data_IF_240879546771
#
_entry.id   IF_240879546771
#
_cell.length_a   1.000
_cell.length_b   1.000
_cell.length_c   1.000
_cell.angle_alpha   90.00
_cell.angle_beta   90.00
_cell.angle_gamma   90.00
#
_symmetry.space_group_name_H-M   'P 1'
#
loop_
_entity.id
_entity.type
_entity.pdbx_description
1 polymer ?
#
# COMPACT_ATOMS: atom_id res chain seq x y z
N UNK A 1 0.10 -31.57 -51.13
CA UNK A 1 -0.30 -32.48 -49.85
C UNK A 1 0.24 -31.22 -48.69
N UNK A 2 1.71 -31.60 -48.61
CA UNK A 2 2.59 -31.42 -47.65
C UNK A 2 2.42 -29.96 -46.80
N UNK A 3 2.58 -29.16 -48.23
CA UNK A 3 2.44 -27.54 -47.61
C UNK A 3 0.92 -26.90 -46.97
N UNK A 4 -0.23 -27.80 -47.08
CA UNK A 4 -0.76 -27.18 -46.61
C UNK A 4 -1.59 -27.71 -45.15
N UNK A 5 -0.81 -28.84 -44.59
CA UNK A 5 -0.67 -29.10 -43.29
C UNK A 5 0.36 -28.43 -42.50
N UNK A 6 1.38 -27.70 -43.39
CA UNK A 6 2.06 -26.81 -42.75
C UNK A 6 1.61 -25.61 -42.21
N UNK A 7 0.58 -25.37 -43.04
CA UNK A 7 -0.30 -23.62 -42.70
C UNK A 7 -1.28 -24.04 -41.85
N UNK A 8 -1.85 -24.92 -41.64
CA UNK A 8 -2.83 -25.67 -40.39
C UNK A 8 -2.08 -25.52 -39.28
N UNK A 9 -0.39 -26.45 -38.48
CA UNK A 9 0.05 -26.29 -37.89
C UNK A 9 0.55 -24.66 -37.30
N UNK A 10 0.69 -24.18 -38.36
CA UNK A 10 1.06 -22.76 -38.01
C UNK A 10 -0.47 -21.83 -37.38
N UNK A 11 -1.17 -22.34 -37.91
CA UNK A 11 -2.62 -21.39 -37.51
C UNK A 11 -3.58 -22.08 -36.02
N UNK A 12 -2.45 -23.61 -35.36
CA UNK A 12 -3.08 -23.73 -34.51
C UNK A 12 -2.23 -23.15 -33.35
N UNK A 13 -0.87 -23.36 -33.71
CA UNK A 13 0.24 -22.26 -33.24
C UNK A 13 0.02 -20.54 -32.67
N UNK A 14 -1.03 -20.00 -33.50
CA UNK A 14 -1.41 -18.71 -32.98
C UNK A 14 -2.61 -18.40 -32.55
N UNK A 15 -3.26 -19.46 -31.62
CA UNK A 15 -4.51 -19.65 -30.54
C UNK A 15 -3.70 -19.34 -29.23
N UNK A 16 -3.33 -18.28 -29.62
CA UNK A 16 -2.53 -17.58 -28.10
C UNK A 16 -3.72 -17.43 -27.65
N UNK A 17 -4.06 -17.78 -26.22
CA UNK A 17 -4.89 -17.23 -25.48
C UNK A 17 -5.08 -15.98 -25.07
N UNK A 18 -6.05 -15.30 -25.76
CA UNK A 18 -6.44 -14.00 -25.30
C UNK A 18 -6.26 -13.82 -23.82
N UNK A 19 -5.92 -14.08 -22.93
CA UNK A 19 -6.00 -14.07 -21.60
C UNK A 19 -7.24 -12.93 -21.16
N UNK A 20 -8.34 -13.37 -21.02
CA UNK A 20 -9.56 -12.50 -21.54
C UNK A 20 -9.12 -11.38 -20.10
N UNK A 21 -9.07 -10.37 -20.19
CA UNK A 21 -8.52 -9.34 -19.30
C UNK A 21 -9.66 -8.99 -18.75
N UNK A 22 -9.95 -8.64 -17.53
CA UNK A 22 -10.70 -8.95 -16.37
C UNK A 22 -11.41 -7.49 -16.67
N UNK A 23 -12.51 -7.55 -16.85
CA UNK A 23 -13.36 -6.59 -16.86
C UNK A 23 -13.82 -5.63 -15.69
N UNK A 24 -13.05 -4.34 -15.03
CA UNK A 24 -13.59 -3.50 -14.09
C UNK A 24 -14.22 -3.29 -14.33
N UNK A 25 -15.29 -2.74 -15.08
CA UNK A 25 -16.66 -2.06 -14.82
C UNK A 25 -18.00 -3.34 -14.86
N UNK A 26 -17.54 -4.98 -15.28
CA UNK A 26 -18.28 -5.80 -14.77
C UNK A 26 -17.92 -6.03 -13.24
N UNK A 27 -17.27 -6.07 -12.48
CA UNK A 27 -16.75 -6.48 -10.92
C UNK A 27 -16.70 -5.52 -10.23
N UNK A 28 -15.98 -4.32 -10.19
CA UNK A 28 -15.97 -3.01 -9.53
C UNK A 28 -16.46 -2.08 -9.92
N UNK A 29 -16.48 -0.88 -8.72
CA UNK A 29 -17.02 0.49 -8.77
C UNK A 29 -15.61 1.12 -8.74
N UNK A 30 -15.91 2.80 -9.15
CA UNK A 30 -14.56 3.80 -8.81
C UNK A 30 -14.51 3.84 -7.24
N UNK A 31 -15.21 2.72 -6.49
CA UNK A 31 -14.75 3.36 -4.81
C UNK A 31 -13.73 2.12 -4.37
N UNK A 32 -12.77 2.28 -3.24
CA UNK A 32 -12.21 1.19 -2.42
C UNK A 32 -12.66 0.51 -1.20
N UNK A 33 -12.59 -0.78 -1.17
CA UNK A 33 -12.48 -1.51 -0.27
C UNK A 33 -11.30 -1.61 0.36
N UNK A 34 -11.36 -1.16 1.27
CA UNK A 34 -10.05 -1.16 1.97
C UNK A 34 -9.89 -2.26 3.45
N UNK A 35 -9.44 -2.96 3.30
CA UNK A 35 -9.01 -4.15 4.11
C UNK A 35 -7.78 -3.99 5.39
N UNK A 36 -8.53 -3.59 6.72
CA UNK A 36 -7.52 -3.49 7.95
C UNK A 36 -7.12 -5.04 8.37
N UNK A 37 -6.25 -5.71 8.18
CA UNK A 37 -6.18 -6.86 8.97
C UNK A 37 -4.74 -7.12 9.70
N UNK A 38 -4.88 -7.64 10.65
CA UNK A 38 -3.97 -8.46 11.52
C UNK A 38 -2.74 -9.80 11.18
N UNK A 39 -1.42 -9.41 11.06
CA UNK A 39 -0.33 -10.54 10.88
C UNK A 39 0.39 -10.56 11.81
N UNK A 40 0.18 -11.90 12.54
CA UNK A 40 0.50 -12.11 13.99
C UNK A 40 1.50 -13.23 13.94
N UNK A 41 2.67 -13.79 14.54
CA UNK A 41 3.53 -14.66 15.31
C UNK A 41 4.73 -14.17 15.10
N UNK A 42 5.62 -15.20 14.46
CA UNK A 42 7.24 -14.91 14.93
C UNK A 42 7.88 -15.77 13.62
N UNK A 43 9.07 -15.76 14.08
CA UNK A 43 10.31 -16.27 13.14
C UNK A 43 9.33 -17.27 12.26
N UNK A 44 9.09 -18.43 12.99
CA UNK A 44 8.59 -19.89 12.17
C UNK A 44 6.89 -20.17 11.89
N UNK A 45 6.40 -19.34 12.77
CA UNK A 45 4.72 -19.25 12.31
C UNK A 45 4.29 -18.15 11.97
N UNK A 46 3.15 -18.34 11.46
CA UNK A 46 1.99 -16.99 10.97
C UNK A 46 0.60 -17.13 10.58
N UNK A 47 -0.49 -16.05 11.34
CA UNK A 47 -1.18 -15.85 10.96
C UNK A 47 -2.06 -14.67 10.51
N UNK A 48 -3.05 -14.95 9.87
CA UNK A 48 -3.76 -13.61 9.25
C UNK A 48 -5.22 -13.60 9.65
N UNK A 49 -5.93 -12.30 10.21
CA UNK A 49 -6.86 -11.85 10.71
C UNK A 49 -7.52 -10.92 10.24
N UNK A 50 -9.34 -10.89 9.96
CA UNK A 50 -9.22 -9.37 9.34
C UNK A 50 -9.63 -8.37 10.54
N UNK A 51 -9.03 -6.71 10.57
CA UNK A 51 -9.63 -6.67 11.95
C UNK A 51 -10.87 -5.89 11.79
N UNK A 52 -10.74 -5.12 10.28
CA UNK A 52 -11.80 -4.03 9.91
C UNK A 52 -12.01 -3.72 8.16
N UNK A 53 -13.01 -3.88 7.34
CA UNK A 53 -13.22 -3.64 6.47
C UNK A 53 -14.53 -2.18 6.15
N UNK A 54 -13.52 -1.44 5.34
CA UNK A 54 -14.24 0.26 5.40
C UNK A 54 -14.55 0.27 3.88
N UNK A 55 -15.26 0.74 3.00
CA UNK A 55 -15.64 1.71 1.95
C UNK A 55 -14.89 3.12 1.71
N UNK A 56 -13.57 3.40 1.09
CA UNK A 56 -13.59 4.79 0.93
C UNK A 56 -13.89 5.33 -0.93
N UNK A 57 -13.88 6.03 -0.77
CA UNK A 57 -14.44 7.32 -1.59
C UNK A 57 -14.26 6.74 -3.11
N UNK A 58 -12.49 6.85 -3.02
CA UNK A 58 -11.80 6.57 -4.18
C UNK A 58 -11.01 5.25 -4.62
N UNK A 59 -11.02 4.82 -5.64
CA UNK A 59 -9.98 3.68 -6.62
C UNK A 59 -9.47 4.84 -7.53
N UNK A 60 -8.24 5.00 -6.53
CA UNK A 60 -6.89 5.31 -6.89
C UNK A 60 -6.08 4.15 -8.41
N UNK A 61 -6.23 2.93 -8.05
CA UNK A 61 -5.18 2.20 -8.64
C UNK A 61 -5.74 1.47 -10.12
N UNK A 62 -5.11 0.45 -10.39
CA UNK A 62 -5.35 0.23 -11.90
C UNK A 62 -7.26 -0.13 -12.22
N UNK A 63 -7.37 -0.10 -13.45
CA UNK A 63 -8.95 -0.53 -14.14
C UNK A 63 -8.68 -1.26 -15.07
N UNK A 64 -7.43 -1.54 -15.42
CA UNK A 64 -6.80 -2.73 -15.86
C UNK A 64 -5.79 -3.44 -16.01
N UNK A 65 -5.32 -4.43 -16.17
CA UNK A 65 -4.29 -5.17 -15.46
C UNK A 65 -4.64 -5.23 -14.03
N UNK A 66 -5.65 -6.17 -13.89
CA UNK A 66 -6.14 -5.82 -12.52
C UNK A 66 -5.32 -7.68 -11.69
N UNK A 67 -4.85 -7.99 -12.69
CA UNK A 67 -4.00 -9.33 -12.25
C UNK A 67 -2.63 -9.21 -12.05
N UNK A 68 -1.70 -9.02 -10.91
CA UNK A 68 -0.55 -8.56 -11.21
C UNK A 68 0.29 -10.09 -11.39
N UNK A 69 1.11 -9.52 -12.59
CA UNK A 69 1.48 -11.30 -13.11
C UNK A 69 3.12 -11.46 -12.51
N UNK A 70 3.65 -10.42 -11.71
CA UNK A 70 5.30 -10.31 -11.28
C UNK A 70 5.04 -11.31 -10.10
N UNK A 71 4.66 -11.91 -9.49
CA UNK A 71 4.78 -12.88 -8.35
C UNK A 71 6.09 -12.06 -7.79
N UNK A 72 5.80 -10.87 -7.21
CA UNK A 72 6.63 -10.17 -6.50
C UNK A 72 6.23 -9.73 -4.88
N UNK A 73 6.65 -9.85 -4.05
CA UNK A 73 6.52 -9.28 -2.61
C UNK A 73 6.61 -10.91 -1.81
N UNK A 74 6.65 -10.25 -0.83
CA UNK A 74 6.56 -11.22 0.91
C UNK A 74 5.03 -11.84 0.65
N UNK A 75 3.93 -11.04 0.49
CA UNK A 75 2.00 -11.42 0.50
C UNK A 75 1.91 -11.54 -0.68
N UNK A 76 0.70 -11.74 -1.24
CA UNK A 76 -0.29 -11.29 -2.34
C UNK A 76 -1.39 -11.45 -2.13
N UNK A 77 -2.68 -10.56 -2.03
CA UNK A 77 -3.86 -10.66 -2.25
C UNK A 77 -4.72 -11.15 -3.27
N UNK A 78 -5.39 -12.01 -3.33
CA UNK A 78 -5.76 -12.20 -4.30
C UNK A 78 -7.94 -12.61 -3.96
N UNK A 79 -8.75 -11.57 -5.27
CA UNK A 79 -9.84 -11.68 -5.13
C UNK A 79 -10.41 -12.84 -6.24
N UNK A 80 -11.13 -13.48 -5.67
CA UNK A 80 -12.01 -14.13 -6.28
C UNK A 80 -13.54 -13.77 -6.85
N UNK A 81 -14.07 -14.27 -7.96
CA UNK A 81 -15.32 -13.84 -7.82
C UNK A 81 -15.88 -15.09 -7.27
N UNK A 82 -17.24 -14.77 -6.62
CA UNK A 82 -17.59 -15.68 -5.42
C UNK A 82 -18.32 -16.55 -6.52
N UNK A 83 -19.30 -16.32 -7.49
CA UNK A 83 -20.45 -16.97 -8.31
C UNK A 83 -19.62 -18.11 -9.10
N UNK A 84 -18.32 -17.47 -9.79
CA UNK A 84 -17.14 -17.93 -10.99
C UNK A 84 -15.78 -18.59 -10.65
N UNK A 85 -15.80 -17.89 -9.49
CA UNK A 85 -14.55 -18.71 -8.84
C UNK A 85 -13.27 -18.05 -9.62
N UNK A 86 -13.37 -17.21 -10.26
CA UNK A 86 -12.57 -16.30 -11.24
C UNK A 86 -11.67 -15.49 -10.90
N UNK A 87 -10.08 -15.48 -10.54
CA UNK A 87 -9.72 -14.46 -9.62
C UNK A 87 -9.84 -13.30 -11.04
N UNK A 88 -10.01 -12.18 -10.07
CA UNK A 88 -10.59 -10.93 -10.47
C UNK A 88 -9.69 -10.00 -10.31
N UNK A 89 -8.98 -9.68 -9.40
CA UNK A 89 -8.14 -8.90 -8.67
C UNK A 89 -7.05 -9.25 -8.12
N UNK A 90 -5.63 -9.23 -8.46
CA UNK A 90 -4.25 -9.76 -7.49
C UNK A 90 -3.60 -8.41 -6.94
N UNK A 91 -3.13 -8.52 -6.03
CA UNK A 91 -1.80 -7.51 -6.16
C UNK A 91 -0.55 -8.61 -4.70
N UNK A 92 0.77 -8.02 -5.27
CA UNK A 92 1.97 -8.24 -4.23
C UNK A 92 1.92 -7.00 -3.18
N UNK A 93 2.42 -7.65 -1.94
CA UNK A 93 2.68 -6.64 -1.20
C UNK A 93 3.73 -6.78 0.10
N UNK A 94 4.40 -5.86 0.88
CA UNK A 94 5.85 -6.28 1.65
C UNK A 94 4.53 -5.79 2.96
N UNK A 95 5.20 -6.34 4.42
CA UNK A 95 5.07 -5.52 5.34
C UNK A 95 5.98 -5.55 6.07
N UNK A 96 6.34 -4.59 7.28
CA UNK A 96 6.94 -4.11 8.47
C UNK A 96 7.20 -5.49 9.38
N UNK A 97 6.07 -6.50 9.17
CA UNK A 97 5.82 -8.19 9.92
C UNK A 97 6.85 -9.26 10.02
N UNK A 98 7.04 -8.97 8.06
CA UNK A 98 7.96 -9.92 7.55
C UNK A 98 9.35 -9.25 7.67
N UNK A 99 9.25 -7.90 7.68
CA UNK A 99 10.83 -7.55 8.11
C UNK A 99 11.40 -8.32 8.92
N UNK A 100 10.60 -7.80 10.38
CA UNK A 100 10.89 -7.95 11.64
C UNK A 100 10.89 -9.65 12.12
N UNK A 101 9.56 -10.10 11.04
CA UNK A 101 10.06 -11.77 11.73
C UNK A 101 11.68 -12.11 11.16
N UNK A 102 12.50 -11.36 10.09
CA UNK A 102 13.96 -12.23 10.36
C UNK A 102 14.50 -11.61 10.97
N UNK A 103 14.36 -10.93 12.28
CA UNK A 103 15.38 -10.61 13.21
C UNK A 103 15.42 -11.83 14.24
N UNK A 104 16.53 -11.42 15.25
CA UNK A 104 16.90 -12.52 16.16
C UNK A 104 15.96 -12.42 17.47
N UNK A 105 14.84 -11.03 17.50
CA UNK A 105 13.87 -11.05 18.17
C UNK A 105 12.51 -11.95 18.18
N UNK A 106 12.35 -12.11 16.77
CA UNK A 106 11.38 -13.04 15.96
C UNK A 106 11.51 -14.14 16.73
N UNK A 107 12.86 -15.03 16.72
CA UNK A 107 12.85 -16.60 17.57
C UNK A 107 12.78 -16.32 18.42
N UNK A 108 12.46 -15.71 19.57
CA UNK A 108 11.92 -15.80 21.21
C UNK A 108 10.35 -14.77 21.60
N UNK A 109 10.09 -14.09 20.29
CA UNK A 109 8.94 -13.70 20.77
C UNK A 109 7.82 -13.38 19.84
N UNK A 110 6.42 -13.48 19.99
CA UNK A 110 5.38 -13.33 19.38
C UNK A 110 4.99 -11.88 19.30
N UNK A 111 4.67 -11.38 18.19
CA UNK A 111 4.28 -10.13 17.76
C UNK A 111 3.03 -10.01 16.71
N UNK A 112 2.24 -9.08 16.96
CA UNK A 112 0.65 -8.53 16.15
C UNK A 112 0.76 -7.25 15.59
N UNK A 113 0.84 -7.19 14.37
CA UNK A 113 0.75 -6.22 13.62
C UNK A 113 -0.32 -5.48 12.51
N UNK A 114 -0.94 -4.68 13.02
CA UNK A 114 -1.97 -3.78 12.04
C UNK A 114 -1.64 -3.88 10.33
N UNK A 115 -1.46 -4.41 9.91
CA UNK A 115 -1.50 -3.86 8.30
C UNK A 115 -3.02 -3.73 7.45
N UNK A 116 -2.76 -2.59 6.50
CA UNK A 116 -3.82 -2.72 5.42
C UNK A 116 -3.91 -2.32 3.99
N UNK A 117 -4.79 -2.84 3.16
CA UNK A 117 -4.62 -3.11 2.22
C UNK A 117 -6.21 -2.69 1.18
N UNK A 118 -6.08 -1.86 0.13
CA UNK A 118 -7.38 -1.49 -0.69
C UNK A 118 -7.07 -2.53 -1.61
N UNK A 119 -8.06 -2.77 -1.72
CA UNK A 119 -9.01 -3.57 -3.55
C UNK A 119 -10.28 -2.49 -4.11
N UNK A 120 -10.44 -2.50 -5.24
CA UNK A 120 -11.52 -1.66 -6.28
C UNK A 120 -12.70 -2.79 -5.24
N UNK A 121 -13.69 -1.67 -5.35
CA UNK A 121 -15.03 -2.16 -4.37
C UNK A 121 -15.65 -3.15 -5.30
N UNK A 122 -16.42 -4.16 -4.65
CA UNK A 122 -16.60 -5.54 -5.36
C UNK A 122 -18.12 -4.73 -5.81
N UNK A 123 -18.83 -5.23 -6.96
CA UNK A 123 -20.70 -5.52 -7.46
C UNK A 123 -20.83 -6.12 -6.42
N UNK A 124 -20.21 -7.28 -6.02
CA UNK A 124 -21.13 -8.55 -5.86
C UNK A 124 -20.20 -9.54 -4.86
N UNK A 125 -20.65 -10.17 -3.89
CA UNK A 125 -20.05 -11.08 -3.14
C UNK A 125 -18.41 -11.72 -3.90
N UNK A 126 -17.34 -11.44 -2.93
CA UNK A 126 -16.12 -11.84 -3.69
C UNK A 126 -15.42 -13.03 -2.09
N UNK A 127 -14.68 -13.52 -2.80
CA UNK A 127 -13.61 -14.14 -1.84
C UNK A 127 -12.19 -13.91 -2.02
N UNK A 128 -11.72 -13.33 -0.92
CA UNK A 128 -10.47 -12.66 -0.53
C UNK A 128 -9.55 -13.51 -0.04
N UNK A 129 -8.41 -13.69 -0.22
CA UNK A 129 -7.10 -14.80 0.14
C UNK A 129 -6.01 -13.98 0.02
N UNK A 130 -5.72 -14.31 1.41
CA UNK A 130 -4.48 -13.84 1.73
C UNK A 130 -3.05 -14.68 1.36
N UNK A 131 -2.38 -14.73 0.70
CA UNK A 131 -0.98 -15.60 0.91
C UNK A 131 -0.08 -14.55 1.35
N UNK A 132 0.96 -15.60 1.90
CA UNK A 132 2.37 -15.62 2.10
C UNK A 132 3.66 -16.63 1.81
N UNK A 133 4.30 -15.56 1.19
CA UNK A 133 5.36 -16.54 0.73
C UNK A 133 6.42 -17.06 1.48
N UNK A 134 6.39 -18.93 1.32
CA UNK A 134 7.14 -19.68 2.34
C UNK A 134 8.47 -19.68 1.73
N UNK A 135 9.85 -19.24 3.01
CA UNK A 135 10.89 -19.78 2.77
C UNK A 135 11.14 -21.10 1.76
N UNK A 136 10.60 -21.32 2.94
CA UNK A 136 11.07 -23.08 1.76
C UNK A 136 11.28 -23.70 1.00
N UNK A 137 9.93 -23.20 0.18
CA UNK A 137 9.59 -23.59 -1.50
C UNK A 137 9.51 -22.06 -2.11
N UNK A 138 9.49 -21.42 -2.01
CA UNK A 138 9.32 -20.00 -1.95
C UNK A 138 8.06 -19.79 -3.01
N UNK A 139 7.21 -20.61 -2.59
CA UNK A 139 5.30 -20.57 -2.79
C UNK A 139 4.73 -19.90 -2.13
N UNK A 140 3.42 -19.18 -2.60
CA UNK A 140 2.61 -18.72 -2.17
C UNK A 140 1.56 -19.86 -1.06
N UNK A 141 1.42 -19.34 0.63
CA UNK A 141 0.88 -20.52 0.68
C UNK A 141 -0.14 -19.75 1.12
N UNK A 142 -1.83 -20.11 1.69
CA UNK A 142 -2.84 -18.94 1.94
C UNK A 142 -2.45 -19.31 3.66
N UNK A 143 -3.01 -17.58 4.15
CA UNK A 143 -2.85 -17.28 5.37
C UNK A 143 -4.01 -16.85 6.42
N UNK A 144 -5.06 -16.50 4.69
CA UNK A 144 -6.58 -16.31 5.34
C UNK A 144 -7.52 -16.28 3.94
N UNK A 145 -8.17 -16.88 4.44
CA UNK A 145 -9.42 -17.05 2.85
C UNK A 145 -10.53 -16.95 3.35
N UNK A 146 -11.64 -15.88 3.15
CA UNK A 146 -12.56 -15.00 3.36
C UNK A 146 -13.80 -14.77 2.37
N UNK A 147 -15.21 -14.95 2.81
CA UNK A 147 -16.16 -14.10 1.90
C UNK A 147 -16.78 -12.69 2.24
N UNK A 148 -16.93 -11.90 1.55
CA UNK A 148 -17.04 -10.41 1.72
C UNK A 148 -18.22 -9.95 0.48
N UNK A 149 -19.33 -9.99 1.16
CA UNK A 149 -20.53 -9.33 0.96
C UNK A 149 -20.42 -7.89 0.93
N UNK A 150 -20.03 -7.14 0.00
CA UNK A 150 -20.07 -5.39 -0.17
C UNK A 150 -21.32 -4.98 0.30
N UNK A 151 -22.52 -5.79 0.44
CA UNK A 151 -24.05 -5.19 0.93
C UNK A 151 -23.92 -5.42 2.71
N UNK A 152 -22.63 -6.11 2.98
CA UNK A 152 -22.35 -6.27 4.70
C UNK A 152 -22.65 -4.94 5.50
N UNK A 153 -23.20 -4.96 6.27
CA UNK A 153 -23.64 -3.92 7.20
C UNK A 153 -22.61 -3.80 8.31
N UNK A 154 -21.36 -5.25 8.55
CA UNK A 154 -20.08 -4.75 8.93
C UNK A 154 -18.76 -4.11 8.30
N UNK A 155 -19.41 -3.49 6.66
CA UNK A 155 -18.37 -2.56 5.89
C UNK A 155 -18.65 -1.19 6.39
N UNK A 156 -17.71 -0.41 7.34
CA UNK A 156 -17.88 0.73 7.33
C UNK A 156 -17.66 2.12 6.49
N UNK A 157 -18.54 2.62 6.42
CA UNK A 157 -18.98 3.82 5.42
C UNK A 157 -18.92 5.38 6.28
N UNK A 158 -18.58 5.03 7.69
CA UNK A 158 -18.56 6.34 8.10
C UNK A 158 -17.40 7.53 7.41
N UNK A 159 -17.69 8.75 7.71
CA UNK A 159 -17.16 9.60 7.30
C UNK A 159 -15.40 9.47 7.82
N UNK A 160 -14.54 9.77 7.91
CA UNK A 160 -13.30 10.39 8.85
C UNK A 160 -12.98 11.52 8.71
N UNK A 161 -12.30 11.86 9.44
CA UNK A 161 -11.60 13.10 9.45
C UNK A 161 -11.05 13.76 8.10
N UNK A 162 -11.22 14.60 7.33
CA UNK A 162 -10.68 14.99 6.28
C UNK A 162 -9.49 16.28 6.71
N UNK A 163 -8.78 15.46 6.29
CA UNK A 163 -6.98 16.16 5.95
C UNK A 163 -7.26 17.45 4.61
N UNK A 164 -6.58 18.38 4.83
CA UNK A 164 -6.29 19.22 3.56
C UNK A 164 -5.45 18.88 2.68
N UNK A 165 -5.86 19.08 1.36
CA UNK A 165 -5.15 18.14 0.10
C UNK A 165 -4.97 19.18 -0.91
N UNK A 166 -3.59 18.98 -0.71
CA UNK A 166 -2.49 20.06 -1.80
C UNK A 166 -2.36 19.36 -3.02
N UNK A 167 -2.67 19.76 -4.19
CA UNK A 167 -2.31 19.21 -5.28
C UNK A 167 -0.81 19.88 -5.85
N UNK A 168 0.13 18.86 -5.87
CA UNK A 168 1.61 19.21 -5.93
C UNK A 168 1.51 19.39 -7.37
N UNK A 169 1.61 18.38 -8.18
CA UNK A 169 1.49 17.91 -9.76
C UNK A 169 0.43 17.83 -10.02
N UNK A 170 -0.53 17.68 -11.09
CA UNK A 170 -1.71 16.71 -11.67
C UNK A 170 -1.33 17.21 -13.13
N UNK A 171 -1.22 15.52 -14.05
CA UNK A 171 -1.11 15.36 -15.20
C UNK A 171 -2.49 14.46 -15.46
N UNK A 172 -3.53 14.55 -15.28
CA UNK A 172 -4.33 13.59 -15.31
C UNK A 172 -5.66 12.74 -14.34
N UNK A 173 -6.47 12.12 -14.88
CA UNK A 173 -7.21 11.32 -14.00
C UNK A 173 -6.56 10.23 -13.59
N UNK A 174 -6.48 9.73 -12.21
CA UNK A 174 -6.14 8.51 -11.53
C UNK A 174 -6.23 7.25 -12.04
N UNK A 175 -7.12 6.90 -12.65
CA UNK A 175 -7.34 5.65 -13.09
C UNK A 175 -5.92 5.37 -14.30
N UNK A 176 -5.56 6.76 -14.80
CA UNK A 176 -4.36 6.38 -16.09
C UNK A 176 -3.22 7.16 -15.58
N UNK A 177 -2.84 7.26 -13.94
CA UNK A 177 -1.79 7.96 -13.83
C UNK A 177 -1.64 7.18 -12.64
N UNK A 178 -0.26 7.44 -12.05
CA UNK A 178 0.13 7.08 -10.85
C UNK A 178 -0.03 8.24 -9.57
N UNK A 179 -0.71 7.70 -8.79
CA UNK A 179 -0.76 8.90 -7.75
C UNK A 179 -0.10 9.01 -6.19
N UNK A 180 0.71 9.61 -6.28
CA UNK A 180 2.21 9.67 -4.61
C UNK A 180 1.30 10.47 -4.16
N UNK A 181 1.26 10.50 -2.87
CA UNK A 181 1.10 11.16 -1.61
C UNK A 181 2.17 11.08 -0.72
N UNK A 182 2.12 12.62 -0.72
CA UNK A 182 3.54 12.81 0.72
C UNK A 182 2.15 12.94 1.44
N UNK A 183 2.58 12.52 2.71
CA UNK A 183 1.95 12.45 3.63
C UNK A 183 2.52 12.97 5.05
N UNK A 184 2.02 13.91 5.32
CA UNK A 184 3.00 15.01 6.81
C UNK A 184 3.05 14.31 8.14
N UNK A 185 4.38 14.24 8.93
CA UNK A 185 4.93 13.55 10.20
C UNK A 185 5.78 14.34 11.04
N UNK A 186 5.13 14.53 11.84
CA UNK A 186 5.51 15.26 13.10
C UNK A 186 5.78 16.69 12.65
N UNK A 187 4.80 17.64 11.90
CA UNK A 187 4.51 18.72 11.41
C UNK A 187 2.90 19.03 12.09
N UNK A 188 3.43 20.57 12.99
CA UNK A 188 2.68 21.06 13.60
C UNK A 188 1.39 21.78 12.46
N UNK A 189 0.47 22.33 13.75
CA UNK A 189 -0.59 23.48 12.26
C UNK A 189 0.13 24.66 11.95
N UNK A 190 0.78 25.18 12.19
CA UNK A 190 1.83 26.22 12.49
C UNK A 190 2.87 25.77 11.24
N UNK A 191 3.12 24.34 11.13
CA UNK A 191 3.93 23.86 10.21
C UNK A 191 3.72 23.12 9.00
N UNK A 192 2.79 23.35 9.13
CA UNK A 192 1.93 22.98 7.94
C UNK A 192 2.33 23.67 6.16
N UNK A 193 2.60 24.96 6.29
CA UNK A 193 3.26 25.61 5.11
C UNK A 193 4.70 24.68 4.61
N UNK A 194 5.49 24.93 5.67
CA UNK A 194 7.01 23.99 5.63
C UNK A 194 6.19 22.68 4.78
N UNK A 195 5.47 21.98 5.43
CA UNK A 195 5.32 20.77 4.91
C UNK A 195 4.80 20.84 3.67
N UNK A 196 4.17 21.28 2.86
CA UNK A 196 3.82 21.74 1.29
C UNK A 196 5.04 22.09 0.77
N UNK A 197 5.85 22.80 1.20
CA UNK A 197 7.31 23.18 0.43
C UNK A 197 8.11 22.29 0.39
N UNK A 198 7.97 21.19 1.64
CA UNK A 198 9.42 20.36 1.48
C UNK A 198 8.76 19.11 0.46
N UNK A 199 7.16 18.92 0.34
CA UNK A 199 6.87 18.44 -0.26
C UNK A 199 7.24 19.00 -1.83
N UNK A 200 6.92 20.14 -2.26
CA UNK A 200 7.21 20.14 -3.69
C UNK A 200 8.89 20.25 -4.10
N UNK A 201 9.15 20.55 -2.86
CA UNK A 201 11.42 20.38 -3.12
C UNK A 201 11.33 18.74 -3.12
N UNK A 202 11.00 17.93 -2.63
CA UNK A 202 11.31 16.13 -3.07
C UNK A 202 10.47 15.46 -3.80
N UNK A 203 9.32 16.39 -4.30
CA UNK A 203 8.94 16.30 -6.05
C UNK A 203 9.81 16.47 -7.12
N UNK A 204 10.35 17.84 -6.92
CA UNK A 204 11.25 18.39 -8.02
C UNK A 204 12.78 17.58 -7.63
N UNK A 205 13.26 16.64 -6.43
CA UNK A 205 14.13 16.29 -6.48
C UNK A 205 13.94 14.58 -7.21
N UNK A 206 12.50 13.78 -7.12
CA UNK A 206 12.24 12.79 -7.46
C UNK A 206 12.51 12.98 -8.81
N UNK A 207 11.71 13.67 -9.83
CA UNK A 207 11.75 13.97 -10.99
C UNK A 207 13.23 14.59 -11.94
N UNK A 208 13.88 14.52 -11.43
CA UNK A 208 15.34 14.94 -11.33
C UNK A 208 16.29 13.50 -11.87
N UNK A 209 15.51 12.21 -11.03
CA UNK A 209 16.22 11.41 -10.70
C UNK A 209 15.51 10.16 -11.91
N UNK A 210 16.99 9.75 -12.61
CA UNK A 210 16.05 8.22 -13.31
C UNK A 210 15.44 7.26 -12.62
N UNK A 211 14.91 6.55 -13.22
CA UNK A 211 14.06 6.77 -14.36
C UNK A 211 12.59 7.76 -14.62
N UNK A 212 12.28 8.30 -13.32
CA UNK A 212 11.42 9.21 -13.23
C UNK A 212 11.26 10.67 -13.86
N UNK A 213 12.72 10.72 -14.18
CA UNK A 213 12.81 12.16 -14.87
C UNK A 213 12.31 12.26 -16.68
N UNK A 214 11.70 11.42 -17.27
CA UNK A 214 11.58 10.77 -18.24
C UNK A 214 9.78 10.76 -18.42
N UNK A 215 9.72 10.39 -17.22
CA UNK A 215 8.32 9.99 -17.12
C UNK A 215 7.05 10.82 -16.02
N UNK A 216 7.42 11.75 -16.12
CA UNK A 216 7.13 13.26 -14.96
C UNK A 216 5.55 13.14 -15.37
N UNK A 217 4.79 13.35 -16.88
CA UNK A 217 4.01 13.04 -17.12
C UNK A 217 2.44 12.08 -16.83
N UNK A 218 3.69 10.58 -16.08
CA UNK A 218 2.62 9.82 -15.86
C UNK A 218 2.60 9.52 -14.35
N UNK A 219 2.21 10.73 -13.40
CA UNK A 219 2.11 10.88 -12.25
C UNK A 219 1.43 11.93 -11.84
N UNK A 220 0.71 11.98 -11.02
CA UNK A 220 0.09 12.66 -9.90
C UNK A 220 0.90 12.93 -8.48
N UNK A 221 0.84 14.23 -8.17
CA UNK A 221 1.44 14.20 -6.40
C UNK A 221 0.74 15.49 -5.88
N UNK A 222 0.08 14.94 -4.42
CA UNK A 222 -0.50 15.15 -3.80
C UNK A 222 -0.08 15.47 -2.60
N UNK A 223 -0.21 16.41 -1.82
CA UNK A 223 0.55 16.36 -0.12
C UNK A 223 -0.67 16.51 0.86
N UNK A 224 -0.72 15.77 1.89
CA UNK A 224 -1.91 15.40 2.62
C UNK A 224 -1.34 16.05 4.09
N UNK A 225 -2.19 16.82 4.63
CA UNK A 225 -1.88 17.44 5.95
C UNK A 225 -2.20 16.61 7.28
N UNK A 226 -1.52 15.63 7.26
CA UNK A 226 -2.05 15.25 9.02
C UNK A 226 -1.20 16.26 9.67
N UNK A 227 -2.20 16.56 10.72
CA UNK A 227 -1.37 17.50 11.71
C UNK A 227 -0.97 17.24 12.94
N UNK A 228 0.36 16.86 13.22
CA UNK A 228 0.84 16.66 14.24
C UNK A 228 0.23 17.51 15.97
N UNK A 229 0.09 16.68 17.07
CA UNK A 229 0.29 17.77 18.49
C UNK A 229 1.73 18.29 18.53
N UNK A 230 2.81 17.48 18.18
CA UNK A 230 4.07 18.02 18.77
C UNK A 230 4.61 17.62 17.58
N UNK A 231 5.52 18.86 17.50
CA UNK A 231 6.75 19.28 16.20
C UNK A 231 7.74 18.21 16.54
N UNK A 232 8.39 17.07 15.57
CA UNK A 232 9.25 15.98 15.30
C UNK A 232 8.76 14.98 15.51
N UNK A 233 9.64 13.73 16.13
CA UNK A 233 9.52 12.50 16.19
C UNK A 233 10.00 11.69 16.82
N UNK A 234 9.57 10.46 17.97
CA UNK A 234 9.96 10.11 18.42
C UNK A 234 11.40 9.57 18.43
N UNK A 235 12.47 9.41 19.60
CA UNK A 235 14.14 8.97 19.40
C UNK A 235 13.93 8.63 20.74
N UNK A 236 13.21 6.96 20.81
CA UNK A 236 13.66 5.97 21.89
C UNK A 236 14.78 6.19 22.69
N UNK A 237 16.00 5.76 21.55
CA UNK A 237 17.23 5.96 22.16
C UNK A 237 17.67 6.86 23.24
N UNK A 238 17.02 8.34 22.82
CA UNK A 238 17.38 9.46 23.34
C UNK A 238 16.58 10.17 24.59
N UNK A 239 14.99 8.68 25.09
CA UNK A 239 14.20 9.21 25.72
C UNK A 239 13.08 10.16 25.14
N UNK A 240 13.57 10.86 24.04
CA UNK A 240 12.14 11.51 22.96
C UNK A 240 11.31 11.25 22.91
N UNK A 241 10.23 11.33 23.01
CA UNK A 241 8.95 11.12 22.47
C UNK A 241 7.92 12.19 22.48
N UNK A 242 7.51 12.16 20.97
CA UNK A 242 6.40 12.93 20.63
C UNK A 242 4.80 12.62 20.55
N UNK A 243 3.83 13.13 20.49
CA UNK A 243 2.86 13.09 19.94
C UNK A 243 2.25 13.62 18.42
N UNK A 244 2.85 12.60 17.79
CA UNK A 244 2.00 12.59 16.22
C UNK A 244 1.47 12.25 15.93
N UNK A 245 1.10 12.46 14.53
CA UNK A 245 -0.42 12.19 13.87
C UNK A 245 -0.37 10.54 13.20
N UNK A 246 1.28 10.26 13.19
CA UNK A 246 0.99 8.80 12.75
C UNK A 246 2.09 7.74 13.53
N UNK A 247 3.12 8.51 14.56
CA UNK A 247 3.24 7.99 15.83
C UNK A 247 4.65 7.33 15.32
N UNK A 248 5.05 7.80 14.63
CA UNK A 248 6.49 7.52 13.93
C UNK A 248 7.95 7.79 14.63
N UNK A 249 8.92 6.58 14.61
CA UNK A 249 9.98 6.81 15.94
C UNK A 249 11.44 5.76 15.32
N UNK A 250 12.11 6.26 15.41
CA UNK A 250 13.25 5.92 15.56
C UNK A 250 13.80 4.57 16.02
N UNK A 251 14.65 3.80 15.98
CA UNK A 251 15.41 2.94 16.06
C UNK A 251 14.24 1.44 16.12
N UNK A 252 13.98 1.40 14.92
CA UNK A 252 12.81 0.52 14.49
C UNK A 252 13.94 -0.81 14.55
N UNK A 253 13.28 -2.10 15.00
CA UNK A 253 13.99 -3.17 15.11
C UNK A 253 15.69 -2.83 15.97
N UNK A 254 16.06 -1.90 17.04
CA UNK A 254 17.47 -1.46 17.73
C UNK A 254 18.04 -0.43 16.48
N UNK A 255 17.56 -0.58 15.24
CA UNK A 255 18.65 -0.31 14.39
C UNK A 255 17.99 1.68 14.99
N UNK A 256 19.07 2.55 15.33
CA UNK A 256 19.22 3.91 15.22
C UNK A 256 18.66 4.83 14.35
N UNK A 257 18.83 4.42 13.20
CA UNK A 257 18.38 5.49 11.99
C UNK A 257 17.56 4.73 11.46
N UNK A 258 16.63 3.92 11.63
CA UNK A 258 15.55 3.15 11.33
C UNK A 258 14.31 4.09 11.25
N UNK A 259 13.63 4.59 10.72
CA UNK A 259 12.44 5.36 11.19
C UNK A 259 11.46 4.94 10.73
N UNK A 260 10.51 4.46 11.00
CA UNK A 260 9.09 3.90 10.59
C UNK A 260 7.86 4.01 11.32
N UNK A 261 6.44 3.83 11.02
CA UNK A 261 5.77 3.71 12.19
C UNK A 261 4.92 2.60 12.20
N UNK A 262 4.59 1.87 13.18
CA UNK A 262 3.43 0.67 13.09
C UNK A 262 2.41 0.91 12.82
N UNK A 263 1.57 2.09 12.89
CA UNK A 263 0.43 2.93 12.52
C UNK A 263 0.34 3.08 11.37
N UNK A 264 0.13 1.58 10.85
CA UNK A 264 -0.61 1.57 9.14
C UNK A 264 -2.07 2.03 9.47
N UNK A 265 -2.59 2.25 10.61
CA UNK A 265 -4.24 2.48 10.33
C UNK A 265 -4.23 4.04 10.22
N UNK A 266 -3.58 4.72 11.54
CA UNK A 266 -2.99 6.16 10.85
C UNK A 266 -2.87 6.65 9.51
N UNK A 267 -1.82 6.03 8.80
CA UNK A 267 -1.38 6.60 7.63
C UNK A 267 -2.74 6.67 6.97
N UNK A 268 -3.62 5.47 6.49
CA UNK A 268 -4.75 5.02 5.76
C UNK A 268 -5.46 5.97 5.86
N UNK A 269 -6.00 6.24 7.30
CA UNK A 269 -6.95 7.13 8.00
C UNK A 269 -7.13 8.56 7.52
N UNK A 270 -5.46 8.97 7.07
CA UNK A 270 -5.11 10.29 7.21
C UNK A 270 -5.51 10.45 5.54
N UNK A 271 -5.34 9.04 5.06
CA UNK A 271 -5.41 9.62 3.30
C UNK A 271 -6.67 8.54 2.92
N UNK A 272 -7.48 8.36 3.06
CA UNK A 272 -8.52 7.51 3.11
C UNK A 272 -9.84 8.53 1.97
N UNK A 273 -9.46 9.53 1.72
CA UNK A 273 -10.16 10.48 0.82
C UNK A 273 -9.36 11.14 -0.03
N UNK A 274 -8.02 10.51 -0.51
CA UNK A 274 -7.00 11.52 -1.38
C UNK A 274 -6.96 9.92 -2.68
N UNK A 275 -6.63 10.65 -3.56
CA UNK A 275 -6.10 9.39 -4.99
C UNK A 275 -4.74 8.60 -3.99
N UNK A 276 -4.54 7.63 -4.12
CA UNK A 276 -3.08 6.95 -3.83
C UNK A 276 -2.64 5.71 -4.24
N UNK A 277 -2.10 5.60 -4.76
CA UNK A 277 -0.84 4.60 -5.51
C UNK A 277 0.05 4.21 -4.15
N UNK A 278 0.82 5.40 -3.87
CA UNK A 278 1.86 4.91 -2.92
C UNK A 278 1.88 6.23 -2.17
N UNK A 279 2.28 5.97 -0.81
CA UNK A 279 2.40 7.07 0.35
C UNK A 279 3.80 6.95 0.45
N UNK A 280 4.48 8.29 0.74
CA UNK A 280 5.59 8.86 0.86
C UNK A 280 5.37 9.78 2.11
N UNK A 281 6.40 8.73 3.54
CA UNK A 281 5.76 9.90 4.56
C UNK A 281 7.02 10.83 4.90
N UNK A 282 6.97 12.09 4.85
CA UNK A 282 7.77 12.92 5.33
C UNK A 282 7.55 13.62 6.73
N UNK A 283 8.67 13.03 7.42
CA UNK A 283 8.70 12.92 9.11
C UNK A 283 9.91 14.44 9.14
N UNK A 284 8.76 15.43 9.83
CA UNK A 284 10.03 16.53 10.45
C UNK A 284 11.17 16.15 11.38
N UNK A 285 12.01 15.89 11.23
CA UNK A 285 13.20 15.26 12.17
C UNK A 285 14.09 16.66 12.41
N UNK A 286 14.03 16.91 13.87
CA UNK A 286 15.25 17.74 14.05
C UNK A 286 16.35 17.12 14.59
N UNK A 287 17.43 17.69 13.84
CA UNK A 287 18.79 16.80 13.62
C UNK A 287 19.33 17.81 13.49
N UNK A 288 19.54 17.56 15.60
CA UNK A 288 20.94 18.64 16.03
C UNK A 288 22.06 18.00 15.08
N UNK A 289 22.39 19.82 14.15
CA UNK A 289 23.71 19.38 13.68
C UNK A 289 25.06 18.19 14.31
N UNK A 290 25.30 17.71 12.86
CA UNK A 290 26.28 16.67 13.32
C UNK A 290 27.70 17.72 14.35
N UNK A 291 27.47 17.38 15.77
CA UNK A 291 28.74 18.06 16.15
C UNK A 291 30.01 17.51 15.34
N UNK A 292 30.77 17.97 14.49
CA UNK A 292 32.13 17.97 13.94
C UNK A 292 32.90 17.24 14.80
N UNK A 293 33.33 15.86 14.96
CA UNK A 293 34.25 15.42 15.71
C UNK A 293 36.08 16.24 15.30
N UNK A 294 36.39 17.02 15.66
CA UNK A 294 37.87 17.41 15.56
C UNK A 294 38.64 16.34 15.48
#
# INVERSE_FOLDING_TARGET
MRARITLLLFAILYSFTCLAQTNFEKHFTKKSLRIDFALSGNWDFQAAAIQQLREEPVWAGPVKNLIDPFGYGGYYINVYDKAGKELIYSRGFNTLFEEWRSTEQAKTETQSWTNSISIPYPKAPVIIEITARDKADMQFHPLLKQEIDPASIFIDRGKLKENRITKIRYNGDSSGKVDLVFLAEGYTADEQEKFVADAKRFTEALFKTPPYDTRREDFNVWAVDAVSEESGTDVSGKGIFKNTALNSGYYTFGVDRYLTTPDMKSIRDAVWNAPCDAIFILSLIHISEPTRRS
#
